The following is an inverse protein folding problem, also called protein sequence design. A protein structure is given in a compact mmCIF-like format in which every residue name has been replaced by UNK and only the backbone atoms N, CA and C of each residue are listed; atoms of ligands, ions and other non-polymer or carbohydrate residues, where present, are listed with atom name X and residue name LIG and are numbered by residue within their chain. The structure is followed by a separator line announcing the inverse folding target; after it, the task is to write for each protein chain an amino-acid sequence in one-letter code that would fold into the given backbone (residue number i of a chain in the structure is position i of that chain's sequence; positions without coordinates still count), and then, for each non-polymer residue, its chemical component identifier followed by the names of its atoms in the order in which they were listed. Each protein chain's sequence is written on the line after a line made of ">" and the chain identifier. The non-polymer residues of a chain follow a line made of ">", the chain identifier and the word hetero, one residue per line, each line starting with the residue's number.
data_IF_318982965085
#
_entry.id   IF_318982965085
#
_cell.length_a   1.000
_cell.length_b   1.000
_cell.length_c   1.000
_cell.angle_alpha   90.00
_cell.angle_beta   90.00
_cell.angle_gamma   90.00
#
_symmetry.space_group_name_H-M   'P 1'
#
loop_
_entity.id
_entity.type
_entity.pdbx_description
1 polymer ?
#
# COMPACT_ATOMS: atom_id res chain seq x y z
N UNK A 1 -9.62 4.89 14.10
CA UNK A 1 -8.90 3.62 12.76
C UNK A 1 -8.52 4.56 11.97
N UNK A 2 -7.52 4.74 11.89
CA UNK A 2 -6.63 5.47 10.71
C UNK A 2 -6.96 4.49 9.60
N UNK A 3 -7.38 5.45 8.25
CA UNK A 3 -7.01 4.47 6.79
C UNK A 3 -6.22 5.51 6.12
N UNK A 4 -5.09 4.51 5.25
CA UNK A 4 -4.27 4.88 4.35
C UNK A 4 -4.66 4.59 2.84
N UNK A 5 -4.69 5.54 2.18
CA UNK A 5 -4.56 5.53 0.74
C UNK A 5 -3.26 4.81 0.07
N UNK A 6 -3.33 3.69 -0.18
CA UNK A 6 -2.08 3.14 -0.88
C UNK A 6 -2.10 3.24 -2.51
N UNK A 7 -0.77 3.83 -3.21
CA UNK A 7 -0.79 3.84 -4.13
C UNK A 7 0.26 3.09 -5.11
N UNK A 8 0.34 1.64 -5.73
CA UNK A 8 1.31 1.59 -6.35
C UNK A 8 2.00 1.65 -7.47
N UNK A 9 3.08 1.86 -7.27
CA UNK A 9 3.91 2.50 -8.35
C UNK A 9 4.10 1.97 -9.45
N UNK A 10 3.85 0.62 -9.70
CA UNK A 10 4.13 -0.46 -10.54
C UNK A 10 2.83 -0.71 -11.62
N UNK A 11 1.91 -1.00 -10.75
CA UNK A 11 0.30 -1.07 -11.35
C UNK A 11 -0.78 -0.34 -11.72
N UNK A 12 -0.35 1.18 -10.40
CA UNK A 12 -1.09 1.99 -10.73
C UNK A 12 -2.48 1.80 -9.70
N UNK A 13 -2.56 0.88 -8.75
CA UNK A 13 -4.00 0.46 -8.20
C UNK A 13 -3.71 1.24 -6.76
N UNK A 14 -4.71 1.90 -6.11
CA UNK A 14 -5.00 2.69 -5.56
C UNK A 14 -5.95 1.83 -4.56
N UNK A 15 -5.90 1.67 -3.58
CA UNK A 15 -6.59 0.73 -2.56
C UNK A 15 -6.38 1.86 -1.22
N UNK A 16 -7.93 1.56 -0.49
CA UNK A 16 -7.78 1.61 1.27
C UNK A 16 -7.19 0.92 1.82
N UNK A 17 -6.46 1.07 2.89
CA UNK A 17 -5.86 0.49 3.45
C UNK A 17 -5.53 0.67 4.70
N UNK A 18 -5.95 -0.29 5.92
CA UNK A 18 -5.59 0.09 7.75
C UNK A 18 -4.15 -0.24 7.89
N UNK A 19 -3.69 0.06 9.19
CA UNK A 19 -2.09 -0.33 9.33
C UNK A 19 -2.05 -1.94 8.97
N UNK A 20 -2.59 -2.30 9.45
CA UNK A 20 -2.41 -4.02 9.49
C UNK A 20 -1.78 -4.13 8.08
N UNK A 21 -2.83 -4.10 7.20
CA UNK A 21 -2.52 -4.16 5.52
C UNK A 21 -1.69 -3.18 5.26
N UNK A 22 -0.93 -1.73 5.96
CA UNK A 22 -0.14 -1.38 5.06
C UNK A 22 1.58 -1.96 5.63
N UNK A 23 1.00 -2.38 6.79
CA UNK A 23 2.12 -3.37 7.35
C UNK A 23 2.55 -4.47 6.22
N UNK A 24 1.68 -4.99 6.41
CA UNK A 24 1.98 -6.18 5.30
C UNK A 24 2.34 -5.96 3.49
N UNK A 25 1.71 -4.63 3.00
CA UNK A 25 2.34 -4.69 2.00
C UNK A 25 3.63 -3.95 1.58
N UNK A 26 4.40 -3.32 2.71
CA UNK A 26 5.35 -3.67 2.82
C UNK A 26 6.57 -4.63 3.21
N UNK A 27 5.69 -5.41 3.59
CA UNK A 27 6.92 -7.05 3.82
C UNK A 27 6.45 -7.69 2.43
N UNK A 28 5.62 -8.00 1.82
CA UNK A 28 5.17 -8.56 1.09
C UNK A 28 5.40 -8.03 -0.38
N UNK A 29 4.83 -6.33 -0.35
CA UNK A 29 5.01 -5.85 -1.59
C UNK A 29 3.69 -5.51 -2.33
N UNK A 30 3.20 -5.00 -3.40
CA UNK A 30 1.74 -4.98 -3.62
C UNK A 30 1.10 -6.26 -3.90
N UNK A 31 -0.36 -6.21 -3.23
CA UNK A 31 -0.99 -7.65 -3.40
C UNK A 31 -1.48 -8.15 -4.99
N UNK A 32 -1.05 -7.10 -5.93
CA UNK A 32 -1.75 -7.49 -7.44
C UNK A 32 -0.67 -7.69 -7.90
N UNK A 33 0.45 -7.13 -8.24
CA UNK A 33 1.91 -6.85 -9.38
C UNK A 33 2.65 -7.60 -8.14
N UNK A 34 2.66 -7.65 -7.05
CA UNK A 34 3.83 -7.89 -6.19
C UNK A 34 5.10 -6.78 -6.10
N UNK A 35 5.25 -5.88 -7.02
CA UNK A 35 5.81 -4.76 -6.62
C UNK A 35 6.34 -4.44 -5.61
N UNK A 36 7.82 -4.24 -5.42
CA UNK A 36 8.41 -3.99 -4.18
C UNK A 36 8.11 -1.96 -3.68
N UNK A 37 6.81 -1.85 -2.52
CA UNK A 37 6.79 -0.72 -2.48
C UNK A 37 7.19 -0.16 -1.05
N UNK A 38 7.05 1.11 -0.61
CA UNK A 38 7.39 1.93 -0.05
C UNK A 38 7.14 2.84 0.71
N UNK A 39 7.10 2.81 2.79
CA UNK A 39 5.98 4.05 3.29
C UNK A 39 5.53 5.20 2.24
N UNK A 40 6.62 5.67 1.62
CA UNK A 40 6.01 6.90 0.68
C UNK A 40 4.86 6.81 -0.18
N UNK A 41 4.84 5.45 -0.67
CA UNK A 41 3.35 4.97 -1.59
C UNK A 41 2.13 4.64 -0.69
N UNK A 42 2.14 5.35 0.51
CA UNK A 42 0.67 5.37 1.40
C UNK A 42 0.75 6.61 1.91
N UNK A 43 -0.56 7.62 1.64
CA UNK A 43 -1.00 8.77 1.88
C UNK A 43 -2.09 8.58 3.13
N UNK A 44 -1.76 9.85 4.00
CA UNK A 44 -3.02 9.33 5.28
C UNK A 44 -4.55 10.09 4.62
N UNK A 45 -5.49 9.16 4.42
CA UNK A 45 -6.77 9.36 3.85
C UNK A 45 -7.58 10.52 5.11
#
# INVERSE_FOLDING_TARGET
>A
MTTAEFSCPGCNQTIEVNDEMRETILEVGCPVCTTAVSPDDFAEA
#
